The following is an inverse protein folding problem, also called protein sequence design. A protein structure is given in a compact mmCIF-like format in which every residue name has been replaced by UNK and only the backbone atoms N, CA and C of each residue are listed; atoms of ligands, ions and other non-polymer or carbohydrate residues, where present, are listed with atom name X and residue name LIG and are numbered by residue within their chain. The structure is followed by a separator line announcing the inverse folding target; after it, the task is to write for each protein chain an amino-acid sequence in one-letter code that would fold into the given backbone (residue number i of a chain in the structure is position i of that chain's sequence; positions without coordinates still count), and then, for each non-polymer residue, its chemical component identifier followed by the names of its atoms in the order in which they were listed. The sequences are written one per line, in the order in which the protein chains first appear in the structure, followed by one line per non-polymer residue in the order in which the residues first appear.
data_IF_613092202437
#
_entry.id   IF_613092202437
#
_cell.length_a   1.000
_cell.length_b   1.000
_cell.length_c   1.000
_cell.angle_alpha   90.00
_cell.angle_beta   90.00
_cell.angle_gamma   90.00
#
_symmetry.space_group_name_H-M   'P 1'
#
loop_
_entity.id
_entity.type
_entity.pdbx_description
1 polymer ?
#
# COMPACT_ATOMS: atom_id res chain seq x y z
N UNK A 1 -8.50 12.32 6.04
CA UNK A 1 -6.82 12.84 5.73
C UNK A 1 -7.10 14.47 5.78
N UNK A 2 -8.04 15.15 5.43
CA UNK A 2 -7.83 16.57 5.69
C UNK A 2 -8.00 17.29 6.81
N UNK A 3 -9.37 16.28 7.72
CA UNK A 3 -9.35 16.59 8.99
C UNK A 3 -8.56 16.22 9.92
N UNK A 4 -7.00 15.55 9.65
CA UNK A 4 -6.31 14.97 10.07
C UNK A 4 -4.88 16.15 10.17
N UNK A 5 -4.82 17.11 8.75
CA UNK A 5 -3.95 17.51 8.32
C UNK A 5 -4.58 19.56 9.00
N UNK A 6 -5.93 19.53 8.89
CA UNK A 6 -6.48 20.50 10.24
C UNK A 6 -6.27 20.59 11.39
N UNK A 7 -5.49 19.63 11.87
CA UNK A 7 -5.48 19.62 13.49
C UNK A 7 -4.62 18.80 13.58
N UNK A 8 -3.02 18.92 13.33
CA UNK A 8 -2.39 17.83 12.98
C UNK A 8 -1.49 17.53 14.61
N UNK A 9 -1.24 18.23 15.21
CA UNK A 9 -1.14 18.78 16.68
C UNK A 9 -1.74 17.49 17.29
N UNK A 10 -2.88 17.42 17.23
CA UNK A 10 -4.17 15.85 17.76
C UNK A 10 -3.76 15.18 17.42
N UNK A 11 -4.09 14.67 16.16
CA UNK A 11 -3.95 14.25 15.50
C UNK A 11 -2.78 13.22 14.65
N UNK A 12 -1.92 13.44 14.43
CA UNK A 12 -0.86 13.38 14.04
C UNK A 12 0.80 13.32 14.62
N UNK A 13 0.93 13.94 15.49
CA UNK A 13 1.78 13.93 16.46
C UNK A 13 1.79 12.92 17.58
N UNK A 14 3.15 12.23 17.70
CA UNK A 14 2.83 11.01 18.59
C UNK A 14 3.76 11.35 20.14
N UNK A 15 3.27 12.47 20.93
CA UNK A 15 4.20 12.63 21.95
C UNK A 15 4.75 11.44 23.03
N UNK A 16 4.05 10.45 23.01
CA UNK A 16 4.81 9.07 23.20
C UNK A 16 5.64 8.11 22.19
N UNK A 17 5.39 8.78 21.17
CA UNK A 17 6.80 8.43 20.27
C UNK A 17 8.48 7.77 20.83
N UNK A 18 8.61 6.36 20.94
CA UNK A 18 10.19 5.95 20.79
C UNK A 18 11.20 6.72 20.79
N UNK A 19 10.63 8.12 19.59
CA UNK A 19 11.88 8.47 19.26
C UNK A 19 11.38 10.27 19.46
N UNK A 20 12.74 10.54 19.92
CA UNK A 20 12.57 12.34 20.66
C UNK A 20 12.17 12.86 19.70
N UNK A 21 12.70 12.88 18.23
CA UNK A 21 12.67 13.91 17.72
C UNK A 21 11.46 13.54 17.00
N UNK A 22 10.38 12.46 16.95
CA UNK A 22 9.19 12.20 16.16
C UNK A 22 8.40 12.97 17.37
N UNK A 23 8.78 12.99 18.81
CA UNK A 23 7.79 13.30 19.68
C UNK A 23 7.45 15.01 20.05
N UNK A 24 8.49 15.25 19.44
CA UNK A 24 8.88 16.98 19.21
C UNK A 24 8.35 17.59 18.19
N UNK A 25 7.53 17.00 17.12
CA UNK A 25 7.49 17.33 16.24
C UNK A 25 6.24 18.63 16.30
N UNK A 26 5.82 19.89 15.60
CA UNK A 26 4.98 20.65 15.12
C UNK A 26 4.16 20.12 14.47
N UNK A 27 2.81 20.88 14.46
CA UNK A 27 1.87 20.35 13.77
C UNK A 27 2.00 20.27 12.70
N UNK A 28 2.98 21.48 12.04
CA UNK A 28 3.23 21.63 10.15
C UNK A 28 3.85 20.57 10.05
N UNK A 29 5.26 20.35 11.46
CA UNK A 29 6.24 19.54 10.55
C UNK A 29 5.53 17.84 10.46
N UNK A 30 4.54 17.57 11.16
CA UNK A 30 3.94 16.33 11.42
C UNK A 30 3.13 16.76 10.17
N UNK A 31 2.61 17.74 10.11
CA UNK A 31 1.77 17.50 7.79
C UNK A 31 2.51 16.79 6.93
N UNK A 32 4.37 17.71 7.24
CA UNK A 32 5.22 17.49 5.85
C UNK A 32 5.72 16.25 6.32
N UNK A 33 5.88 15.65 7.37
CA UNK A 33 6.59 14.20 7.57
C UNK A 33 5.43 13.30 6.91
N UNK A 34 3.77 13.68 7.29
CA UNK A 34 2.88 13.00 6.46
C UNK A 34 2.65 12.49 5.29
N UNK A 35 2.86 13.96 4.71
CA UNK A 35 2.66 13.67 2.73
C UNK A 35 3.90 13.18 2.51
N UNK A 36 5.68 13.33 3.34
CA UNK A 36 6.87 12.99 2.52
C UNK A 36 6.88 11.36 2.75
N UNK A 37 6.21 11.00 4.26
CA UNK A 37 5.73 9.65 4.15
C UNK A 37 5.11 8.76 2.90
N UNK A 38 3.96 9.37 2.60
CA UNK A 38 3.15 9.06 1.32
C UNK A 38 3.53 9.11 0.12
N UNK A 39 4.32 10.26 0.16
CA UNK A 39 5.18 9.92 -1.53
C UNK A 39 6.28 9.37 -1.43
N UNK A 40 6.95 9.44 -0.20
CA UNK A 40 8.49 8.25 -0.25
C UNK A 40 7.84 6.95 -0.09
N UNK A 41 7.16 6.46 0.43
CA UNK A 41 6.42 5.12 0.60
C UNK A 41 5.94 4.87 -1.25
N UNK A 42 5.27 5.90 -2.30
CA UNK A 42 5.24 5.40 -3.66
C UNK A 42 6.70 5.28 -4.02
N UNK A 43 7.60 6.31 -3.70
CA UNK A 43 8.82 6.22 -4.38
C UNK A 43 9.62 4.79 -4.64
N UNK A 44 9.86 4.51 -2.91
CA UNK A 44 10.17 3.76 -2.67
C UNK A 44 9.62 2.06 -3.67
N UNK A 45 7.98 1.73 -3.28
CA UNK A 45 7.66 0.90 -3.69
C UNK A 45 7.77 1.07 -5.90
N UNK A 46 7.95 2.37 -6.54
CA UNK A 46 7.88 2.54 -7.20
C UNK A 46 9.20 1.73 -8.40
N UNK A 47 10.18 2.26 -7.43
CA UNK A 47 11.65 1.64 -7.48
C UNK A 47 11.70 0.63 -7.47
N UNK A 48 11.12 -0.36 -6.36
CA UNK A 48 11.35 -1.99 -6.22
C UNK A 48 10.85 -2.35 -7.81
N UNK A 49 9.57 -2.08 -7.86
CA UNK A 49 8.77 -2.71 -9.17
C UNK A 49 9.92 -2.61 -10.37
N UNK A 50 10.55 -1.27 -10.40
CA UNK A 50 11.17 -1.04 -11.79
C UNK A 50 12.85 -1.96 -11.65
N UNK A 51 13.70 -1.96 -10.37
CA UNK A 51 14.37 -2.41 -10.02
C UNK A 51 14.73 -3.96 -10.20
N UNK A 52 13.88 -4.69 -9.20
CA UNK A 52 13.52 -6.26 -8.87
C UNK A 52 12.69 -6.97 -9.94
N UNK A 53 11.52 -6.12 -10.98
CA UNK A 53 11.39 -6.99 -11.61
C UNK A 53 10.59 -6.24 -13.14
N UNK A 54 11.65 -5.58 -14.08
CA UNK A 54 11.54 -4.61 -14.75
C UNK A 54 11.09 -5.39 -16.28
N UNK A 55 11.21 -6.12 -16.47
CA UNK A 55 10.73 -7.02 -17.56
C UNK A 55 9.58 -7.58 -17.02
N UNK A 56 8.88 -7.80 -16.23
CA UNK A 56 7.88 -8.46 -15.49
C UNK A 56 8.11 -9.73 -15.10
N UNK A 57 9.52 -10.29 -15.13
CA UNK A 57 9.81 -12.19 -15.15
C UNK A 57 9.81 -12.62 -13.55
N UNK A 58 10.30 -11.62 -12.54
CA UNK A 58 10.52 -11.52 -11.26
C UNK A 58 9.51 -11.02 -10.52
N UNK A 59 7.97 -11.27 -10.34
CA UNK A 59 6.86 -11.03 -10.03
C UNK A 59 7.25 -11.91 -8.72
N UNK A 60 7.26 -12.73 -8.39
CA UNK A 60 7.29 -13.55 -6.83
C UNK A 60 8.08 -12.59 -6.02
N UNK A 61 9.35 -12.21 -6.64
CA UNK A 61 10.37 -11.68 -5.47
C UNK A 61 9.73 -10.52 -5.54
N UNK A 62 9.51 -9.81 -6.54
CA UNK A 62 9.00 -8.22 -6.25
C UNK A 62 7.90 -8.45 -5.11
N UNK A 63 6.77 -9.81 -5.34
CA UNK A 63 5.54 -9.13 -4.29
C UNK A 63 6.24 -9.59 -3.26
N UNK A 64 7.00 -10.75 -2.68
CA UNK A 64 7.89 -10.78 -1.26
C UNK A 64 8.41 -9.20 -0.61
N UNK A 65 9.14 -8.69 -1.84
CA UNK A 65 9.39 -7.44 -1.04
C UNK A 65 8.77 -5.99 -1.18
N UNK A 66 7.56 -6.06 -2.11
CA UNK A 66 6.45 -5.52 -1.78
C UNK A 66 5.70 -5.72 -0.18
N UNK A 67 5.90 -6.80 0.09
CA UNK A 67 5.58 -7.19 1.55
C UNK A 67 5.75 -6.67 2.34
N UNK A 68 7.65 -7.25 2.71
CA UNK A 68 8.61 -6.37 3.44
C UNK A 68 8.82 -5.20 3.71
N UNK A 69 8.45 -4.50 2.04
CA UNK A 69 8.54 -2.38 2.89
C UNK A 69 7.17 -2.36 3.43
N UNK A 70 6.03 -3.26 3.41
CA UNK A 70 4.21 -2.79 3.88
C UNK A 70 4.72 -3.14 5.15
N UNK A 71 5.52 -4.32 5.94
CA UNK A 71 5.87 -4.22 7.34
C UNK A 71 6.85 -3.10 8.07
N UNK A 72 7.92 -2.64 7.08
CA UNK A 72 8.14 -1.57 7.00
C UNK A 72 7.69 -0.26 7.64
N UNK A 73 7.21 0.08 6.55
CA UNK A 73 6.22 1.03 6.56
C UNK A 73 5.19 1.26 7.74
N UNK A 74 4.79 0.07 8.15
CA UNK A 74 3.34 -0.25 9.66
C UNK A 74 4.16 0.33 10.25
N UNK A 75 5.60 -0.61 10.53
CA UNK A 75 6.47 -0.05 12.02
C UNK A 75 6.75 1.22 12.03
N UNK A 76 7.56 1.71 10.71
CA UNK A 76 7.60 3.36 10.64
C UNK A 76 6.72 3.97 11.36
N UNK A 77 5.61 3.44 10.71
CA UNK A 77 4.37 4.95 10.51
C UNK A 77 3.73 4.58 12.69
N UNK A 78 3.77 3.32 13.04
CA UNK A 78 3.55 3.21 14.52
C UNK A 78 4.68 4.12 15.37
N UNK A 79 5.96 4.30 14.73
CA UNK A 79 7.07 4.81 15.74
C UNK A 79 6.96 6.62 15.21
N UNK A 80 6.44 6.79 14.30
CA UNK A 80 6.39 8.11 13.66
C UNK A 80 4.99 9.16 14.16
N UNK A 81 3.64 8.21 13.76
CA UNK A 81 2.44 8.86 14.13
C UNK A 81 1.82 8.33 15.24
N UNK A 82 0.78 8.90 16.04
CA UNK A 82 -0.66 8.40 16.37
C UNK A 82 -0.92 6.86 16.17
N UNK A 83 -1.15 5.81 17.18
CA UNK A 83 -1.83 4.56 16.38
C UNK A 83 -2.27 4.54 15.70
N UNK A 84 -3.62 5.87 15.77
CA UNK A 84 -4.73 5.96 14.97
C UNK A 84 -4.20 6.39 13.45
N UNK A 85 -3.54 7.59 13.11
CA UNK A 85 -3.11 7.75 12.15
C UNK A 85 -1.93 6.98 10.97
N UNK A 86 -1.38 6.02 12.13
CA UNK A 86 -0.29 5.60 11.19
C UNK A 86 -0.90 4.28 10.91
N UNK A 87 -2.06 3.58 10.90
CA UNK A 87 -3.23 2.59 10.21
C UNK A 87 -3.60 3.19 9.02
N UNK A 88 -4.36 4.85 9.15
CA UNK A 88 -4.64 5.28 8.20
C UNK A 88 -3.37 5.71 7.05
N UNK A 89 -2.26 6.07 7.74
CA UNK A 89 -0.91 6.77 6.86
C UNK A 89 -0.57 5.43 5.96
N UNK A 90 -0.18 4.48 6.43
CA UNK A 90 0.03 3.27 6.29
C UNK A 90 -0.93 2.75 5.14
N UNK A 91 -2.03 2.31 5.33
CA UNK A 91 -3.75 2.56 4.07
C UNK A 91 -3.54 3.42 2.70
N UNK A 92 -2.82 5.08 3.66
CA UNK A 92 -3.12 5.78 2.30
C UNK A 92 -1.76 5.98 1.03
N UNK A 93 -0.61 5.06 2.12
CA UNK A 93 0.49 5.03 1.27
C UNK A 93 -0.12 3.73 0.03
N UNK A 94 -0.16 2.75 0.31
CA UNK A 94 -0.78 1.66 -0.60
C UNK A 94 -2.13 2.46 -1.87
N UNK A 95 -2.93 3.46 -0.99
CA UNK A 95 -3.89 3.79 -1.97
C UNK A 95 -3.14 4.64 -2.97
N UNK A 96 -2.26 5.25 -2.42
CA UNK A 96 -1.20 6.45 -2.99
C UNK A 96 -0.63 5.57 -4.54
N UNK A 97 -0.09 4.76 -3.70
CA UNK A 97 0.86 3.72 -4.49
C UNK A 97 -0.01 3.06 -6.07
N UNK A 98 -1.46 2.69 -5.72
CA UNK A 98 -2.64 2.33 -6.44
C UNK A 98 -2.90 3.12 -7.26
N UNK A 99 -3.31 4.86 -6.93
CA UNK A 99 -3.70 5.80 -8.00
C UNK A 99 -2.40 5.94 -8.70
N UNK A 100 -1.28 5.83 -8.56
CA UNK A 100 -0.09 6.24 -9.44
C UNK A 100 0.34 5.11 -10.13
N UNK A 101 -0.21 3.89 -9.87
CA UNK A 101 0.08 3.28 -10.83
C UNK A 101 -0.94 2.77 -11.95
N UNK A 102 -2.16 3.57 -12.07
CA UNK A 102 -2.98 3.92 -12.80
C UNK A 102 -2.71 4.89 -13.46
N UNK A 103 -2.15 5.93 -12.76
CA UNK A 103 -1.78 7.17 -13.62
C UNK A 103 -0.57 7.14 -14.57
N UNK A 104 0.23 6.65 -14.09
CA UNK A 104 1.81 6.72 -14.78
C UNK A 104 2.02 5.56 -15.55
N UNK A 105 1.36 4.46 -15.38
CA UNK A 105 2.10 2.99 -15.94
C UNK A 105 0.40 2.19 -16.65
N UNK A 106 -0.25 2.52 -16.47
CA UNK A 106 -1.42 1.50 -16.77
C UNK A 106 -2.12 2.51 -17.79
N UNK A 107 -2.45 4.00 -17.65
CA UNK A 107 -3.43 4.57 -18.51
C UNK A 107 -2.77 4.95 -19.94
N UNK A 108 -1.24 5.53 -19.36
CA UNK A 108 -0.27 5.73 -20.61
C UNK A 108 -0.18 4.62 -21.49
N UNK A 109 0.56 3.59 -20.63
CA UNK A 109 0.37 2.36 -21.63
C UNK A 109 -0.42 2.08 -21.97
N UNK A 110 -1.72 1.84 -21.75
CA UNK A 110 -3.12 1.57 -22.55
C UNK A 110 -2.83 2.58 -24.18
N UNK A 111 -3.15 3.76 -23.81
CA UNK A 111 -2.97 4.73 -24.59
C UNK A 111 -1.87 4.43 -25.93
N UNK A 112 -0.60 4.03 -25.54
CA UNK A 112 0.34 3.99 -26.42
C UNK A 112 -0.36 2.31 -27.96
N UNK A 113 -0.67 1.59 -26.77
CA UNK A 113 -1.42 0.04 -27.26
C UNK A 113 -1.90 0.65 -28.28
N UNK A 114 -3.39 1.59 -27.73
CA UNK A 114 -4.44 1.74 -28.53
C UNK A 114 -4.13 2.46 -30.08
N UNK A 115 -3.11 3.33 -30.41
CA UNK A 115 -2.36 3.96 -30.86
C UNK A 115 -1.65 3.62 -32.14
N UNK A 116 -0.70 2.21 -31.75
CA UNK A 116 -0.21 1.44 -32.20
C UNK A 116 -1.23 0.44 -33.15
N UNK A 117 -2.02 0.03 -32.69
CA UNK A 117 -3.15 -0.85 -33.46
C UNK A 117 -4.40 -0.14 -34.42
N UNK A 118 -4.80 1.32 -34.12
CA UNK A 118 -5.20 2.58 -35.15
C UNK A 118 -3.68 2.58 -35.91
N UNK A 119 -3.02 2.11 -35.79
CA UNK A 119 -1.86 2.25 -36.82
C UNK A 119 -1.17 1.00 -37.65
N UNK A 120 -1.69 0.61 -37.39
CA UNK A 120 -1.79 -1.32 -37.94
C UNK A 120 -0.54 -1.46 -37.59
N UNK A 121 0.26 -1.24 -36.42
CA UNK A 121 1.46 -1.45 -35.83
C UNK A 121 1.25 -2.41 -34.84
N UNK A 122 2.32 -3.25 -34.20
CA UNK A 122 2.16 -4.58 -33.70
C UNK A 122 2.24 -4.14 -32.00
N UNK A 123 1.42 -3.64 -31.43
CA UNK A 123 1.43 -3.29 -30.00
C UNK A 123 2.59 -3.60 -29.01
N UNK A 124 3.60 -2.58 -28.08
CA UNK A 124 4.84 -2.97 -27.45
C UNK A 124 3.86 -3.85 -26.46
N UNK A 125 4.63 -5.49 -26.33
CA UNK A 125 3.88 -6.35 -25.13
C UNK A 125 4.44 -6.05 -24.16
N UNK A 126 5.61 -5.26 -23.63
CA UNK A 126 5.99 -4.79 -22.56
C UNK A 126 4.97 -3.75 -21.67
N UNK A 127 4.35 -2.53 -22.57
CA UNK A 127 2.91 -2.29 -21.86
C UNK A 127 1.88 -3.07 -21.20
N UNK A 128 1.63 -3.88 -21.96
CA UNK A 128 0.85 -4.79 -21.39
C UNK A 128 1.04 -5.27 -19.98
N UNK A 129 2.44 -5.65 -19.95
CA UNK A 129 2.95 -6.70 -19.05
C UNK A 129 2.42 -6.10 -17.82
N UNK A 130 3.28 -4.92 -17.67
CA UNK A 130 3.60 -4.05 -16.84
C UNK A 130 2.42 -3.18 -16.34
N UNK A 131 1.56 -3.14 -17.17
CA UNK A 131 -0.36 -2.57 -16.28
C UNK A 131 -0.57 -3.75 -16.43
N UNK A 132 -0.54 -5.15 -16.59
CA UNK A 132 -1.03 -6.20 -15.61
C UNK A 132 -0.48 -6.37 -14.29
N UNK A 133 1.08 -6.53 -14.11
CA UNK A 133 1.67 -6.47 -13.07
C UNK A 133 0.99 -5.59 -11.67
N UNK A 134 1.37 -3.97 -12.20
CA UNK A 134 0.61 -2.88 -11.39
C UNK A 134 -1.15 -2.88 -11.04
N UNK A 135 -1.76 -3.88 -11.72
CA UNK A 135 -3.25 -3.99 -11.74
C UNK A 135 -3.60 -5.31 -10.64
N UNK A 136 -2.76 -6.49 -10.94
CA UNK A 136 -1.87 -7.24 -9.80
C UNK A 136 -2.00 -6.56 -7.83
N UNK A 137 -0.92 -5.48 -8.14
CA UNK A 137 -0.58 -5.10 -6.45
C UNK A 137 -1.76 -4.22 -6.59
N UNK A 138 -2.43 -3.63 -7.23
CA UNK A 138 -3.93 -2.67 -6.54
C UNK A 138 -4.81 -4.10 -6.49
N UNK A 139 -5.05 -5.35 -6.82
CA UNK A 139 -6.00 -5.79 -6.66
C UNK A 139 -6.01 -6.41 -4.82
N UNK A 140 -4.32 -6.82 -4.71
CA UNK A 140 -4.06 -7.46 -3.57
C UNK A 140 -3.98 -6.66 -2.34
N UNK A 141 -3.65 -5.06 -2.81
CA UNK A 141 -4.11 -3.94 -2.00
C UNK A 141 -5.33 -3.56 -1.38
N UNK A 142 -6.52 -3.61 -2.41
CA UNK A 142 -7.68 -2.81 -1.94
C UNK A 142 -8.63 -3.94 -0.41
N UNK A 143 -7.95 -5.13 -0.26
CA UNK A 143 -8.31 -5.35 1.23
C UNK A 143 -7.85 -4.77 2.24
N UNK A 144 -6.41 -5.42 2.27
CA UNK A 144 -5.84 -4.00 3.11
C UNK A 144 -5.74 -2.59 3.03
N UNK A 145 -5.98 -1.89 2.43
CA UNK A 145 -6.44 -0.21 2.84
C UNK A 145 -7.69 -0.78 3.19
N UNK A 146 -8.88 -1.03 2.59
CA UNK A 146 -10.15 -1.59 3.45
C UNK A 146 -10.21 -1.00 4.87
N UNK A 147 -9.47 -2.40 5.04
CA UNK A 147 -9.38 -2.84 6.90
C UNK A 147 -8.49 -1.99 7.43
N UNK A 148 -7.64 -1.06 7.21
CA UNK A 148 -6.85 -0.15 7.64
C UNK A 148 -7.52 1.00 7.73
N UNK A 149 -8.38 1.44 6.90
CA UNK A 149 -9.41 2.84 6.83
C UNK A 149 -10.55 2.31 8.24
N UNK A 150 -10.89 1.30 8.35
CA UNK A 150 -12.24 0.79 9.14
C UNK A 150 -11.01 0.85 10.37
N UNK A 151 -10.43 0.30 10.59
CA UNK A 151 -9.55 0.13 11.89
C UNK A 151 -9.97 1.44 12.60
N UNK A 152 -10.04 2.55 12.70
CA UNK A 152 -10.19 3.80 13.63
C UNK A 152 -11.11 3.73 14.70
N UNK A 153 -12.29 2.76 14.12
CA UNK A 153 -13.54 2.47 14.69
C UNK A 153 -13.47 1.28 15.67
N UNK A 154 -12.34 0.46 15.70
CA UNK A 154 -11.47 -0.22 17.04
C UNK A 154 -10.47 0.02 17.50
N UNK A 155 -10.56 0.67 18.88
CA UNK A 155 -9.10 1.27 19.47
C UNK A 155 -8.59 0.49 20.00
N UNK A 156 -8.77 -0.84 20.38
CA UNK A 156 -7.91 -1.96 20.47
C UNK A 156 -7.39 -2.48 19.65
N UNK A 157 -7.02 -2.10 18.18
CA UNK A 157 -6.23 -1.99 17.33
C UNK A 157 -4.75 -1.27 17.56
N UNK A 158 -5.08 -0.12 17.82
CA UNK A 158 -3.89 1.07 18.13
C UNK A 158 -3.80 0.98 19.18
N UNK A 159 -4.38 0.67 20.45
CA UNK A 159 -3.50 1.27 21.69
C UNK A 159 -2.60 0.54 22.49
N UNK A 160 -2.24 -0.65 21.43
CA UNK A 160 -1.46 -1.90 21.93
C UNK A 160 0.26 -1.65 21.95
N UNK A 161 1.18 -1.68 22.54
CA UNK A 161 2.12 -1.55 22.04
C UNK A 161 3.20 -2.14 20.30
N UNK A 162 2.35 -3.53 20.77
CA UNK A 162 2.93 -4.29 19.23
C UNK A 162 1.47 -3.61 17.91
N UNK A 163 1.17 -2.58 18.19
CA UNK A 163 -0.11 -2.18 17.25
C UNK A 163 0.68 -2.75 15.65
N UNK A 164 2.07 -2.03 15.40
CA UNK A 164 2.51 -2.37 14.15
C UNK A 164 2.69 -4.12 13.41
N UNK A 165 2.50 -4.95 14.64
CA UNK A 165 2.35 -6.61 14.60
C UNK A 165 1.03 -6.64 14.00
N UNK A 166 0.07 -6.19 14.70
CA UNK A 166 -1.80 -6.10 14.64
C UNK A 166 -1.48 -5.37 13.29
N UNK A 167 -0.94 -4.65 12.56
CA UNK A 167 -1.35 -3.78 11.22
C UNK A 167 -0.78 -4.67 10.45
N UNK A 168 0.57 -5.35 10.56
CA UNK A 168 1.02 -5.84 9.50
C UNK A 168 0.40 -7.62 9.20
N UNK A 169 -0.36 -8.33 10.22
CA UNK A 169 -1.18 -9.37 10.13
C UNK A 169 -2.60 -8.94 9.34
N UNK A 170 -3.07 -7.79 9.48
CA UNK A 170 -4.20 -6.82 9.10
C UNK A 170 -3.57 -6.99 7.50
N UNK A 171 -2.73 -6.45 6.87
CA UNK A 171 -2.12 -6.47 5.57
C UNK A 171 -2.45 -7.70 5.01
N UNK A 172 -1.08 -8.79 6.24
CA UNK A 172 -1.45 -10.78 5.38
C UNK A 172 -2.43 -11.03 4.82
N UNK A 173 -3.48 -11.04 6.45
CA UNK A 173 -4.68 -11.23 6.13
C UNK A 173 -5.79 -10.97 4.77
N UNK A 174 -5.73 -9.51 4.73
CA UNK A 174 -6.38 -9.04 3.61
C UNK A 174 -5.53 -9.27 2.55
N UNK A 175 -4.37 -9.42 2.10
CA UNK A 175 -3.70 -10.13 0.95
C UNK A 175 -4.14 -11.76 0.34
N UNK A 176 -4.43 -12.34 1.81
CA UNK A 176 -4.91 -14.31 1.71
C UNK A 176 -6.04 -13.88 1.57
N UNK A 177 -6.98 -13.25 2.02
CA UNK A 177 -7.94 -13.10 1.56
C UNK A 177 -8.80 -12.76 0.76
N UNK A 178 -7.91 -11.58 -0.20
CA UNK A 178 -7.70 -11.82 -1.95
C UNK A 178 -7.52 -12.89 -2.47
N UNK A 179 -6.16 -13.27 -1.91
CA UNK A 179 -5.91 -14.53 -2.77
C UNK A 179 -6.88 -15.81 -2.93
N UNK A 180 -7.66 -16.12 -1.93
CA UNK A 180 -8.88 -16.90 -2.15
C UNK A 180 -10.02 -16.16 -3.25
N UNK A 181 -10.56 -15.19 -3.05
CA UNK A 181 -11.37 -14.50 -4.00
C UNK A 181 -10.76 -14.64 -5.77
N UNK A 182 -9.52 -14.44 -6.12
CA UNK A 182 -8.77 -14.67 -7.16
C UNK A 182 -9.28 -15.86 -7.71
N UNK A 183 -8.88 -17.34 -6.79
CA UNK A 183 -8.65 -17.92 -7.02
C UNK A 183 -9.75 -18.91 -7.57
N UNK A 184 -11.03 -18.00 -6.22
CA UNK A 184 -12.38 -18.53 -6.69
C UNK A 184 -13.12 -18.29 -7.87
N UNK A 185 -12.77 -17.09 -8.42
CA UNK A 185 -12.89 -16.07 -9.85
C UNK A 185 -11.99 -16.71 -10.55
N UNK A 186 -11.14 -17.74 -10.82
CA UNK A 186 -10.78 -18.18 -11.46
C UNK A 186 -11.31 -19.79 -11.73
N UNK A 187 -12.01 -20.29 -11.34
CA UNK A 187 -12.79 -21.32 -11.06
C UNK A 187 -12.49 -21.79 -10.07
N UNK A 188 -11.21 -22.11 -8.98
CA UNK A 188 -10.83 -22.98 -8.37
C UNK A 188 -10.61 -22.39 -7.18
N UNK A 189 -11.74 -23.26 -6.21
CA UNK A 189 -12.32 -22.99 -4.97
C UNK A 189 -11.28 -23.77 -4.39
N UNK A 190 -10.31 -22.84 -3.05
CA UNK A 190 -9.63 -23.44 -2.45
C UNK A 190 -10.16 -23.09 -1.16
N UNK A 191 -10.79 -23.30 -0.15
CA UNK A 191 -11.28 -22.91 0.72
C UNK A 191 -10.18 -22.27 2.07
N UNK A 192 -9.13 -23.25 1.93
CA UNK A 192 -8.43 -23.02 2.83
C UNK A 192 -7.59 -21.91 2.82
N UNK A 193 -7.35 -21.11 2.30
CA UNK A 193 -6.82 -19.84 1.85
C UNK A 193 -7.92 -18.59 2.50
N UNK A 194 -9.14 -19.27 2.66
CA UNK A 194 -10.26 -17.83 3.17
C UNK A 194 -9.97 -18.17 5.27
N UNK A 195 -9.77 -19.84 5.73
CA UNK A 195 -9.40 -20.34 7.04
C UNK A 195 -8.06 -19.48 7.24
N UNK A 196 -7.17 -19.34 6.54
CA UNK A 196 -5.68 -18.69 6.48
C UNK A 196 -5.88 -17.05 6.99
N UNK A 197 -6.59 -16.71 6.20
CA UNK A 197 -6.55 -15.00 6.52
C UNK A 197 -7.89 -14.47 7.14
N UNK A 198 -8.70 -15.58 8.49
CA UNK A 198 -9.24 -15.57 9.34
C UNK A 198 -8.95 -15.54 10.41
#
# INVERSE_FOLDING_TARGET
VVLYMASPDFYLVNANSPWAWAADLDGWQANLLALAFLLGGWVVYNELCKRISPNMERDGLLSVAVAVMMVVVAYLSTQMFTGRAAFLLTGAVMATAMSANVFFWIIPGQRRMVNAMQAGEAPNPLDGKRGKQRSVHNTYFTLPVVLLMISNHYSFLYSHELAWVVMALLIFAGAVIRQFFVLMHAGHNKPLYLVAGA
#
